data_IF_100562051445
#
_entry.id   IF_100562051445
#
_cell.length_a   1.000
_cell.length_b   1.000
_cell.length_c   1.000
_cell.angle_alpha   90.00
_cell.angle_beta   90.00
_cell.angle_gamma   90.00
#
_symmetry.space_group_name_H-M   'P 1'
#
loop_
_entity.id
_entity.type
_entity.pdbx_description
1 polymer ?
#
# COMPACT_ATOMS: atom_id res chain seq x y z
N UNK A 1 -24.73 7.13 -20.99
CA UNK A 1 -23.80 7.92 -21.97
C UNK A 1 -22.28 7.98 -21.06
N UNK A 2 -21.80 6.94 -21.14
CA UNK A 2 -20.53 6.94 -20.99
C UNK A 2 -20.10 8.33 -21.49
N UNK A 3 -18.75 8.69 -20.36
CA UNK A 3 -18.25 9.83 -21.56
C UNK A 3 -17.01 9.17 -21.64
N UNK A 4 -16.46 8.87 -22.84
CA UNK A 4 -15.38 8.28 -23.34
C UNK A 4 -14.02 9.53 -22.47
N UNK A 5 -13.43 9.20 -21.83
CA UNK A 5 -11.99 10.06 -21.48
C UNK A 5 -11.38 10.77 -22.50
N UNK A 6 -11.27 11.23 -22.89
CA UNK A 6 -10.57 12.79 -23.79
C UNK A 6 -9.47 11.93 -24.23
N UNK A 7 -9.34 11.73 -25.42
CA UNK A 7 -7.50 10.82 -25.33
C UNK A 7 -6.47 12.01 -25.86
N UNK A 8 -6.81 13.07 -25.24
CA UNK A 8 -5.65 13.86 -24.56
C UNK A 8 -6.00 14.21 -23.01
N UNK A 9 -6.86 13.76 -22.47
CA UNK A 9 -6.64 14.16 -21.09
C UNK A 9 -6.18 13.11 -20.20
N UNK A 10 -4.97 13.98 -19.26
CA UNK A 10 -4.08 14.00 -18.67
C UNK A 10 -4.66 13.94 -17.37
N UNK A 11 -4.39 12.90 -16.63
CA UNK A 11 -4.71 12.47 -15.36
C UNK A 11 -4.03 13.52 -14.27
N UNK A 12 -4.87 13.79 -13.78
CA UNK A 12 -4.82 15.20 -12.38
C UNK A 12 -4.43 14.31 -10.99
N UNK A 13 -3.99 14.79 -10.08
CA UNK A 13 -3.66 14.41 -8.76
C UNK A 13 -4.91 13.98 -8.11
N UNK A 14 -5.95 14.74 -8.36
CA UNK A 14 -7.56 14.77 -7.69
C UNK A 14 -7.92 13.30 -8.69
N UNK A 15 -8.02 13.03 -9.78
CA UNK A 15 -7.99 11.80 -10.39
C UNK A 15 -7.67 10.61 -10.32
N UNK A 16 -6.66 10.87 -9.92
CA UNK A 16 -5.58 9.66 -9.35
C UNK A 16 -5.58 9.13 -8.08
N UNK A 17 -5.34 9.90 -7.35
CA UNK A 17 -5.97 9.27 -5.90
C UNK A 17 -7.65 9.25 -5.91
N UNK A 18 -8.20 9.28 -6.18
CA UNK A 18 -9.51 8.98 -5.71
C UNK A 18 -9.70 7.60 -6.82
N UNK A 19 -9.09 7.28 -7.92
CA UNK A 19 -9.13 5.81 -8.98
C UNK A 19 -8.44 5.04 -7.87
N UNK A 20 -6.85 5.38 -7.00
CA UNK A 20 -6.21 4.75 -6.15
C UNK A 20 -7.26 4.22 -4.51
N UNK A 21 -7.55 5.64 -3.92
CA UNK A 21 -8.62 4.93 -2.88
C UNK A 21 -10.26 3.73 -3.36
N UNK A 22 -10.66 4.19 -4.63
CA UNK A 22 -11.50 3.21 -5.36
C UNK A 22 -11.18 1.50 -5.28
N UNK A 23 -9.55 1.30 -5.83
CA UNK A 23 -9.01 -0.18 -5.56
C UNK A 23 -9.32 -0.55 -4.15
N UNK A 24 -9.88 -2.28 -4.42
CA UNK A 24 -9.80 -2.80 -3.38
C UNK A 24 -8.38 -2.90 -2.66
N UNK A 25 -7.40 -3.29 -3.59
CA UNK A 25 -5.83 -2.91 -3.37
C UNK A 25 -4.97 -2.67 -3.98
N UNK A 26 -4.04 -2.44 -3.48
CA UNK A 26 -3.33 -1.85 -4.05
C UNK A 26 -1.53 -2.87 -3.58
N UNK A 27 -0.20 -3.01 -4.52
CA UNK A 27 1.02 -3.49 -4.27
C UNK A 27 1.71 -2.25 -3.41
N UNK A 28 2.33 -2.27 -2.20
CA UNK A 28 2.91 -1.15 -0.96
C UNK A 28 4.71 -1.93 -1.95
N UNK A 29 5.22 -1.04 -2.27
CA UNK A 29 6.60 -1.79 -2.29
C UNK A 29 7.23 -0.29 -0.98
N UNK A 30 8.40 -1.49 -0.19
CA UNK A 30 8.94 -0.91 0.73
C UNK A 30 10.71 -0.99 0.68
N UNK A 31 11.26 -0.66 0.82
CA UNK A 31 13.30 -1.05 0.34
C UNK A 31 13.73 -1.70 2.00
N UNK A 32 14.41 -3.16 1.42
CA UNK A 32 14.75 -3.86 2.72
C UNK A 32 16.57 -2.85 2.87
N UNK A 33 17.17 -3.07 3.72
CA UNK A 33 18.58 -2.82 4.06
C UNK A 33 19.40 -2.53 2.69
N UNK A 34 18.98 -3.32 2.14
CA UNK A 34 20.17 -3.74 0.92
C UNK A 34 19.49 -3.10 -0.60
N UNK A 35 18.48 -2.17 -0.12
CA UNK A 35 18.27 -1.45 -1.48
C UNK A 35 16.95 -2.49 -2.10
N UNK A 36 16.85 -3.35 -1.71
CA UNK A 36 15.92 -4.39 -2.73
C UNK A 36 14.62 -4.02 -2.12
N UNK A 37 13.30 -4.08 -3.27
CA UNK A 37 12.13 -3.91 -2.96
C UNK A 37 11.20 -4.87 -2.37
N UNK A 38 10.82 -4.68 -1.07
CA UNK A 38 9.96 -5.98 -0.78
C UNK A 38 8.22 -5.07 -0.75
N UNK A 39 7.43 -6.22 -1.45
CA UNK A 39 6.23 -5.57 -2.06
C UNK A 39 4.87 -6.70 -1.25
N UNK A 40 3.65 -5.71 -0.84
CA UNK A 40 2.94 -6.73 0.16
C UNK A 40 1.49 -6.14 -0.85
N UNK A 41 0.54 -7.29 -1.14
CA UNK A 41 -0.75 -6.06 -1.17
C UNK A 41 -1.23 -5.82 0.09
N UNK A 42 -1.90 -4.69 -0.32
CA UNK A 42 -2.78 -3.76 1.11
C UNK A 42 -3.80 -2.74 0.39
N UNK A 43 -4.59 -2.79 1.31
CA UNK A 43 -5.87 -1.50 0.79
C UNK A 43 -5.37 -0.42 0.69
N UNK A 44 -5.48 0.24 -0.72
CA UNK A 44 -5.20 1.66 -0.32
C UNK A 44 -6.46 2.71 0.40
N UNK A 45 -5.84 3.89 0.97
CA UNK A 45 -7.17 4.77 1.69
C UNK A 45 -6.65 6.35 0.88
N UNK A 46 -7.84 7.29 1.52
CA UNK A 46 -7.52 8.56 1.19
C UNK A 46 -6.56 9.29 2.16
N UNK A 47 -5.33 9.80 1.88
CA UNK A 47 -4.84 10.85 2.77
C UNK A 47 -5.82 11.77 3.24
N UNK A 48 -5.70 12.26 4.71
CA UNK A 48 -6.73 13.06 5.79
C UNK A 48 -6.61 14.46 4.80
N UNK A 49 -5.77 14.42 4.18
CA UNK A 49 -4.96 16.13 3.72
C UNK A 49 -5.70 16.15 2.31
N UNK A 50 -5.96 15.06 1.52
CA UNK A 50 -6.05 14.59 0.25
C UNK A 50 -4.69 14.78 -0.34
N UNK A 51 -3.75 14.85 0.39
CA UNK A 51 -2.04 15.47 -0.97
C UNK A 51 -1.84 13.70 -1.14
N UNK A 52 -2.39 12.84 -0.28
CA UNK A 52 -1.50 11.11 -0.18
C UNK A 52 -2.49 10.46 -0.59
N UNK A 53 -2.14 9.14 -1.01
CA UNK A 53 -2.74 7.92 -0.53
C UNK A 53 -2.32 7.17 0.37
N UNK A 54 -2.61 6.42 1.55
CA UNK A 54 -2.34 6.32 2.55
C UNK A 54 -2.29 4.59 2.50
N UNK A 55 -1.24 3.92 3.30
CA UNK A 55 -1.57 2.66 3.79
C UNK A 55 -1.95 2.27 4.69
N UNK A 56 -1.81 0.59 5.66
CA UNK A 56 -1.86 0.68 6.58
C UNK A 56 -1.10 -0.84 6.99
N UNK A 57 -0.69 -1.02 8.50
CA UNK A 57 -0.04 -2.03 8.34
C UNK A 57 -0.71 -2.64 10.23
N UNK A 58 -0.70 -3.45 10.30
CA UNK A 58 -0.79 -4.29 11.64
C UNK A 58 0.17 -4.09 12.78
N UNK A 59 -0.21 -4.17 14.13
CA UNK A 59 1.25 -3.68 14.97
C UNK A 59 1.63 -5.09 15.11
N UNK A 60 0.67 -6.13 14.46
CA UNK A 60 1.95 -7.83 14.46
C UNK A 60 2.77 -7.72 13.07
N UNK A 61 2.58 -6.90 12.07
CA UNK A 61 3.69 -6.83 11.44
C UNK A 61 4.20 -5.62 10.28
N UNK A 62 4.84 -5.55 11.84
CA UNK A 62 5.10 -3.17 11.53
C UNK A 62 6.26 -3.50 10.95
N UNK A 63 7.06 -4.47 10.27
CA UNK A 63 8.06 -4.36 8.96
C UNK A 63 8.04 -3.57 7.88
N UNK A 64 6.93 -3.55 6.96
CA UNK A 64 6.30 -2.23 6.32
C UNK A 64 6.86 -1.03 6.99
N UNK A 65 6.41 -0.29 7.98
CA UNK A 65 6.17 0.92 8.32
C UNK A 65 8.03 0.97 9.15
N UNK A 66 8.15 0.34 9.53
CA UNK A 66 9.95 -0.08 10.13
C UNK A 66 10.93 0.47 8.73
N UNK A 67 10.63 -0.40 7.78
CA UNK A 67 11.44 -0.02 6.20
C UNK A 67 10.83 1.43 5.96
N UNK A 68 10.43 1.50 6.17
CA UNK A 68 9.81 3.38 5.60
C UNK A 68 9.89 4.09 6.57
N UNK A 69 9.99 4.00 7.74
CA UNK A 69 11.34 5.16 9.02
C UNK A 69 12.71 5.15 8.22
N UNK A 70 13.26 3.62 7.77
CA UNK A 70 14.78 3.96 7.53
C UNK A 70 14.73 4.89 6.12
N UNK A 71 13.85 4.45 5.35
CA UNK A 71 14.19 4.62 4.21
C UNK A 71 12.49 4.86 3.69
N UNK A 72 11.91 6.14 3.69
CA UNK A 72 10.98 6.93 3.01
C UNK A 72 10.27 6.53 1.55
N UNK A 73 11.22 6.47 0.67
CA UNK A 73 11.48 6.34 -0.81
C UNK A 73 10.50 4.55 -0.99
N UNK A 74 9.03 4.95 -1.72
CA UNK A 74 8.38 3.77 -1.93
C UNK A 74 7.43 3.56 -3.07
N UNK A 75 6.54 2.78 -3.28
CA UNK A 75 5.64 2.51 -4.36
C UNK A 75 4.46 1.90 -4.04
N UNK A 76 3.28 2.11 -4.81
CA UNK A 76 2.00 1.50 -4.54
C UNK A 76 1.83 1.75 -5.95
N UNK A 77 1.62 0.42 -6.31
CA UNK A 77 1.24 -0.12 -8.27
C UNK A 77 -0.68 -0.89 -7.67
N UNK A 78 -1.40 -0.41 -8.96
CA UNK A 78 -2.62 -0.47 -8.96
C UNK A 78 -2.80 -0.79 -10.74
N UNK A 79 -2.64 -1.96 -10.91
CA UNK A 79 -2.89 -3.21 -11.81
C UNK A 79 -4.29 -3.79 -12.17
N UNK A 80 -4.55 -4.22 -11.16
CA UNK A 80 -5.77 -5.00 -10.87
C UNK A 80 -7.05 -4.20 -10.53
N UNK A 81 -8.00 -3.55 -11.17
CA UNK A 81 -9.24 -2.67 -10.88
C UNK A 81 -10.38 -3.52 -10.37
N UNK A 82 -10.08 -4.54 -9.81
CA UNK A 82 -11.49 -5.85 -10.28
C UNK A 82 -12.45 -5.15 -8.94
N UNK A 83 -13.14 -5.15 -8.44
CA UNK A 83 -14.09 -4.53 -7.19
C UNK A 83 -14.43 -3.10 -7.13
N UNK A 84 -13.05 -2.30 -8.15
CA UNK A 84 -13.33 -0.67 -7.91
C UNK A 84 -14.16 -0.23 -8.11
N UNK A 85 -15.08 -0.56 -9.47
CA UNK A 85 -16.50 -0.02 -9.93
C UNK A 85 -15.97 1.04 -10.51
N UNK A 86 -14.70 1.04 -11.23
CA UNK A 86 -14.55 2.12 -12.38
C UNK A 86 -14.74 1.38 -13.43
N UNK A 87 -15.08 2.32 -14.48
CA UNK A 87 -15.56 1.71 -15.72
C UNK A 87 -14.40 2.18 -16.97
N UNK A 88 -13.41 2.88 -16.30
CA UNK A 88 -12.28 2.86 -17.30
C UNK A 88 -10.98 2.85 -16.42
N UNK A 89 -10.62 2.59 -15.66
CA UNK A 89 -9.48 2.67 -15.03
C UNK A 89 -8.35 2.64 -15.27
N UNK A 90 -7.31 3.34 -14.89
CA UNK A 90 -5.79 3.61 -15.75
C UNK A 90 -5.26 2.55 -14.47
N UNK A 91 -4.28 1.80 -15.41
CA UNK A 91 -2.86 1.20 -14.51
C UNK A 91 -2.11 2.19 -14.16
N UNK A 92 -1.77 2.27 -12.82
CA UNK A 92 -0.26 3.57 -12.08
C UNK A 92 0.53 2.57 -11.18
N UNK A 93 1.83 3.48 -11.42
CA UNK A 93 2.41 3.36 -10.30
C UNK A 93 2.85 4.50 -9.66
N UNK A 94 2.65 4.85 -8.36
CA UNK A 94 2.78 5.76 -7.52
C UNK A 94 4.03 5.95 -6.90
N UNK A 95 4.51 6.82 -7.17
CA UNK A 95 6.10 6.83 -6.48
C UNK A 95 6.17 7.93 -5.45
N UNK A 96 6.76 7.63 -4.26
CA UNK A 96 6.66 8.52 -3.18
C UNK A 96 7.48 8.62 -1.83
N UNK A 97 7.24 9.09 -1.47
CA UNK A 97 7.57 9.61 0.29
C UNK A 97 6.74 9.08 1.22
N UNK A 98 7.23 7.71 1.95
CA UNK A 98 6.49 7.36 3.50
C UNK A 98 7.08 8.17 4.60
N UNK A 99 5.69 8.68 5.12
CA UNK A 99 5.40 9.20 6.81
C UNK A 99 4.69 8.37 7.41
N UNK A 100 5.75 7.77 8.50
CA UNK A 100 5.11 6.44 9.48
C UNK A 100 4.18 7.22 10.57
N UNK A 101 3.13 6.98 10.56
CA UNK A 101 1.88 7.58 11.95
C UNK A 101 1.41 6.77 13.02
N UNK A 102 1.86 6.12 14.29
CA UNK A 102 2.16 5.21 15.37
C UNK A 102 2.00 5.81 16.50
N UNK A 103 2.16 7.15 16.34
CA UNK A 103 2.36 8.06 18.41
C UNK A 103 0.97 7.68 18.67
N UNK A 104 -0.47 7.78 17.98
CA UNK A 104 -1.30 7.48 18.50
C UNK A 104 -2.54 6.51 18.13
N UNK A 105 -2.09 5.26 18.44
CA UNK A 105 -2.88 4.08 17.94
C UNK A 105 -4.20 3.86 18.48
N UNK A 106 -5.10 4.84 19.64
CA UNK A 106 -6.04 4.77 19.39
C UNK A 106 -6.88 5.71 18.20
N UNK A 107 -6.08 6.66 18.24
CA UNK A 107 -6.96 7.55 16.81
C UNK A 107 -6.97 6.51 15.10
N UNK A 108 -5.46 6.33 14.98
CA UNK A 108 -5.39 5.56 13.81
C UNK A 108 -6.35 4.53 14.16
N UNK A 109 -6.60 3.68 15.33
CA UNK A 109 -7.52 3.10 15.02
C UNK A 109 -8.96 2.80 14.37
N UNK A 110 -9.12 4.27 15.32
CA UNK A 110 -10.62 4.49 14.97
C UNK A 110 -10.48 5.14 13.78
N UNK A 111 -9.44 6.03 12.95
CA UNK A 111 -9.63 6.15 11.63
C UNK A 111 -9.74 5.07 10.80
N UNK A 112 -8.86 3.86 11.02
CA UNK A 112 -9.45 2.17 9.67
C UNK A 112 -10.32 2.06 10.21
N UNK A 113 -10.91 1.56 11.61
CA UNK A 113 -12.25 1.31 11.59
C UNK A 113 -13.57 1.77 10.66
N UNK A 114 -13.89 3.41 10.85
CA UNK A 114 -14.15 4.11 10.12
C UNK A 114 -13.90 3.73 8.55
N UNK A 115 -12.69 3.50 7.82
CA UNK A 115 -12.48 3.70 6.99
C UNK A 115 -12.49 2.40 5.87
N UNK A 116 -12.90 1.42 7.15
CA UNK A 116 -12.91 -0.27 6.24
C UNK A 116 -14.49 -0.26 6.27
N UNK A 117 -15.42 0.20 7.13
CA UNK A 117 -16.89 0.14 7.31
C UNK A 117 -17.11 0.94 5.78
N UNK A 118 -16.64 1.91 5.63
CA UNK A 118 -16.93 2.42 4.55
C UNK A 118 -16.51 1.89 3.24
N UNK A 119 -15.35 1.17 2.95
CA UNK A 119 -14.80 0.41 1.99
C UNK A 119 -15.20 -1.07 1.68
N UNK A 120 -15.62 -1.69 2.72
CA UNK A 120 -15.78 -2.88 2.83
C UNK A 120 -17.17 -3.48 3.88
N UNK A 121 -18.51 -2.12 3.59
CA UNK A 121 -19.39 -2.76 4.77
C UNK A 121 -20.36 -3.76 5.05
N UNK A 122 -20.30 -5.03 3.75
CA UNK A 122 -20.62 -5.99 4.21
C UNK A 122 -20.33 -7.25 4.75
N UNK A 123 -18.39 -6.93 4.95
CA UNK A 123 -17.76 -7.47 5.80
C UNK A 123 -17.80 -7.07 7.63
N UNK A 124 -18.10 -6.08 7.38
CA UNK A 124 -18.50 -5.37 8.65
C UNK A 124 -19.08 -5.28 9.65
N UNK A 125 -20.55 -5.78 8.71
CA UNK A 125 -22.04 -5.66 9.22
C UNK A 125 -22.67 -7.11 9.97
N UNK A 126 -21.26 -7.86 9.67
CA UNK A 126 -21.48 -9.27 9.74
C UNK A 126 -21.11 -9.66 11.45
N UNK A 127 -19.88 -9.14 12.22
CA UNK A 127 -19.00 -9.15 12.70
C UNK A 127 -20.21 -8.95 14.67
N UNK A 128 -20.22 -9.26 15.42
CA UNK A 128 -20.97 -8.44 16.46
C UNK A 128 -19.53 -7.92 16.52
N UNK A 129 -20.11 -6.83 17.47
CA UNK A 129 -19.58 -5.51 18.59
C UNK A 129 -18.60 -5.94 19.41
N UNK A 130 -18.93 -7.45 20.68
CA UNK A 130 -18.33 -8.16 21.11
C UNK A 130 -16.95 -8.75 21.12
N UNK A 131 -17.38 -9.45 19.31
CA UNK A 131 -15.71 -9.98 18.83
C UNK A 131 -14.59 -9.04 18.45
N UNK A 132 -15.40 -7.70 17.78
CA UNK A 132 -13.73 -6.52 17.51
C UNK A 132 -13.74 -6.33 18.60
N UNK A 133 -13.89 -6.20 19.74
CA UNK A 133 -13.50 -5.82 21.01
C UNK A 133 -12.41 -6.62 21.27
N UNK A 134 -12.86 -8.04 21.23
CA UNK A 134 -11.61 -9.20 21.42
C UNK A 134 -10.47 -9.51 20.41
N UNK A 135 -10.65 -8.28 19.44
CA UNK A 135 -9.64 -8.36 18.72
C UNK A 135 -9.44 -7.27 18.05
N UNK A 136 -9.27 -6.11 19.30
CA UNK A 136 -8.77 -4.92 19.27
C UNK A 136 -7.37 -4.38 18.94
N UNK A 137 -6.44 -5.76 19.48
CA UNK A 137 -5.23 -6.20 18.24
C UNK A 137 -5.21 -5.92 17.17
N UNK A 138 -5.78 -6.83 16.43
CA UNK A 138 -5.81 -7.16 15.02
C UNK A 138 -6.73 -5.61 14.37
N UNK A 139 -7.42 -4.63 14.70
CA UNK A 139 -7.94 -3.64 14.61
C UNK A 139 -6.91 -2.17 14.96
N UNK A 140 -5.80 -2.76 15.65
CA UNK A 140 -4.66 -1.47 16.03
C UNK A 140 -3.96 -1.54 14.48
N UNK A 141 -3.72 -0.06 14.09
CA UNK A 141 -3.19 -0.11 13.09
C UNK A 141 -2.03 1.53 13.61
N UNK A 142 -0.45 0.76 12.09
CA UNK A 142 0.11 1.57 12.12
C UNK A 142 -0.16 2.27 10.39
N UNK A 143 -0.28 3.88 10.58
CA UNK A 143 -0.56 4.47 9.38
C UNK A 143 0.55 5.02 8.67
N UNK A 144 0.84 4.71 6.81
CA UNK A 144 1.67 5.05 6.22
C UNK A 144 1.45 5.91 5.36
N UNK A 145 1.43 7.37 5.44
CA UNK A 145 1.15 8.19 4.56
C UNK A 145 1.82 8.08 3.32
N UNK A 146 1.63 8.06 1.99
CA UNK A 146 2.18 7.98 0.77
C UNK A 146 2.53 9.41 -0.13
N UNK A 147 3.09 10.16 0.18
CA UNK A 147 2.99 11.70 -0.16
C UNK A 147 3.51 11.54 -1.92
N UNK A 148 2.84 11.57 -2.90
CA UNK A 148 3.80 11.29 -4.37
C UNK A 148 4.66 12.61 -4.89
N UNK A 149 5.44 11.63 -5.56
CA UNK A 149 6.52 12.25 -6.01
C UNK A 149 6.27 12.40 -7.60
N UNK A 150 6.09 11.49 -8.00
CA UNK A 150 5.58 11.39 -8.99
C UNK A 150 4.67 9.89 -9.72
N UNK A 151 4.01 9.66 -10.47
CA UNK A 151 3.12 8.61 -10.85
C UNK A 151 3.19 8.59 -12.48
N UNK A 152 3.91 7.17 -12.76
CA UNK A 152 3.76 6.55 -13.90
C UNK A 152 2.20 6.05 -14.27
N UNK A 153 1.58 5.95 -15.29
CA UNK A 153 0.20 5.75 -15.68
C UNK A 153 -0.10 5.38 -17.04
N UNK A 154 -0.72 4.64 -17.04
CA UNK A 154 -1.72 3.66 -18.75
C UNK A 154 -2.66 3.65 -18.44
N UNK A 155 -3.01 4.76 -19.72
CA UNK A 155 -4.63 4.89 -20.26
C UNK A 155 -5.80 3.73 -20.21
N UNK A 156 -6.42 3.21 -19.88
CA UNK A 156 -7.18 2.26 -20.27
C UNK A 156 -6.48 0.78 -19.67
N UNK A 157 -5.54 1.00 -18.89
CA UNK A 157 -4.37 -0.08 -18.45
C UNK A 157 -3.72 -0.79 -19.55
N UNK A 158 -3.39 -0.25 -20.30
CA UNK A 158 -2.87 -0.59 -21.97
C UNK A 158 -1.25 -0.45 -21.65
N UNK A 159 -0.43 -1.12 -21.54
CA UNK A 159 0.84 -1.26 -20.70
C UNK A 159 1.77 -1.69 -21.94
N UNK A 160 0.87 -1.72 -23.52
CA UNK A 160 1.83 -1.87 -24.48
C UNK A 160 2.04 -0.41 -25.48
N UNK A 161 1.39 0.28 -24.24
CA UNK A 161 1.82 2.03 -24.60
C UNK A 161 2.94 2.50 -23.42
N UNK A 162 3.70 3.43 -24.07
CA UNK A 162 4.39 4.36 -22.85
C UNK A 162 3.55 4.61 -21.72
N UNK A 163 4.62 4.81 -20.50
CA UNK A 163 3.32 5.48 -19.55
C UNK A 163 3.42 6.94 -19.56
N UNK A 164 2.20 7.30 -19.47
CA UNK A 164 2.16 9.17 -18.81
C UNK A 164 2.72 9.40 -17.76
N UNK A 165 3.39 10.68 -17.83
CA UNK A 165 3.84 10.82 -16.30
C UNK A 165 2.96 12.32 -15.75
N UNK A 166 2.71 12.01 -14.25
CA UNK A 166 2.11 13.04 -13.15
C UNK A 166 3.31 13.25 -12.25
N UNK A 167 3.71 14.80 -12.39
CA UNK A 167 4.58 15.49 -11.31
C UNK A 167 3.70 16.70 -10.36
N UNK A 168 4.19 16.59 -9.67
CA UNK A 168 3.87 17.22 -8.68
C UNK A 168 4.08 19.18 -9.03
N UNK A 169 3.45 20.11 -8.98
CA UNK A 169 4.00 21.41 -9.66
C UNK A 169 5.57 22.16 -8.52
N UNK A 170 5.78 21.54 -7.17
CA UNK A 170 6.64 21.25 -5.98
C UNK A 170 7.05 19.92 -5.68
N UNK A 171 7.87 19.85 -5.81
CA UNK A 171 8.63 18.76 -5.03
C UNK A 171 7.81 18.75 -3.60
N UNK A 172 7.84 17.66 -3.35
CA UNK A 172 7.20 17.31 -1.31
C UNK A 172 8.26 17.60 -0.55
N UNK A 173 7.96 18.35 0.28
CA UNK A 173 9.10 18.17 1.66
C UNK A 173 7.41 17.39 2.47
N UNK A 174 7.97 16.09 2.84
CA UNK A 174 7.11 15.03 3.88
C UNK A 174 8.33 15.37 4.87
N UNK A 175 6.91 15.48 6.32
CA UNK A 175 7.69 15.57 7.51
C UNK A 175 8.25 14.39 7.93
N UNK A 176 9.40 14.35 8.96
CA UNK A 176 9.70 13.04 9.53
C UNK A 176 8.66 11.94 10.37
N UNK A 177 8.51 10.96 9.94
CA UNK A 177 8.17 9.70 10.54
C UNK A 177 8.15 9.64 12.21
N UNK A 178 7.19 9.39 12.60
CA UNK A 178 7.28 9.60 13.94
C UNK A 178 8.46 8.62 14.63
N UNK A 179 8.91 8.91 15.98
CA UNK A 179 9.77 8.06 16.47
C UNK A 179 9.74 6.49 16.16
N UNK A 180 10.37 5.54 16.23
CA UNK A 180 10.02 4.07 16.22
C UNK A 180 9.85 3.59 17.33
N UNK A 181 9.41 3.26 18.21
CA UNK A 181 9.07 2.39 19.16
C UNK A 181 10.54 1.89 19.98
N UNK A 182 10.91 2.24 21.05
CA UNK A 182 11.61 1.48 22.02
C UNK A 182 11.86 0.23 21.77
N UNK A 183 12.50 -0.67 21.61
CA UNK A 183 12.78 -2.26 22.21
C UNK A 183 12.81 -2.67 20.62
N UNK A 184 13.15 -4.35 20.91
CA UNK A 184 13.85 -5.34 19.93
C UNK A 184 12.75 -5.37 18.95
N UNK A 185 12.43 -5.19 17.86
CA UNK A 185 11.16 -5.83 16.88
C UNK A 185 11.17 -7.36 16.45
N UNK A 186 10.08 -7.83 16.47
CA UNK A 186 10.14 -9.69 16.31
C UNK A 186 11.01 -10.15 15.38
N UNK A 187 11.54 -8.95 14.02
CA UNK A 187 12.44 -9.74 13.42
C UNK A 187 11.10 -10.44 12.20
N UNK A 188 11.94 -10.70 10.68
CA UNK A 188 11.06 -11.26 10.00
C UNK A 188 10.85 -12.57 10.19
N UNK A 189 9.69 -13.08 9.65
CA UNK A 189 9.65 -14.96 10.15
C UNK A 189 10.82 -15.51 9.07
N UNK A 190 11.11 -15.38 8.48
CA UNK A 190 12.49 -15.91 7.72
C UNK A 190 13.89 -15.91 8.44
N UNK A 191 14.06 -15.14 9.63
CA UNK A 191 15.23 -15.19 10.30
C UNK A 191 14.99 -16.57 11.24
N UNK A 192 13.68 -16.23 11.71
CA UNK A 192 13.74 -17.81 12.79
C UNK A 192 14.11 -19.08 12.24
N UNK A 193 13.42 -18.96 11.24
CA UNK A 193 13.92 -20.43 10.55
C UNK A 193 15.26 -20.68 9.91
N UNK A 194 16.44 -19.46 10.14
CA UNK A 194 17.65 -19.67 10.02
C UNK A 194 18.40 -20.11 11.20
N UNK A 195 17.59 -19.79 12.41
CA UNK A 195 18.41 -20.42 13.71
C UNK A 195 17.64 -21.35 14.29
N UNK A 196 16.44 -22.24 13.81
CA UNK A 196 16.70 -23.55 13.89
C UNK A 196 16.91 -24.09 12.90
N UNK A 197 18.22 -25.32 12.89
CA UNK A 197 18.85 -25.71 11.43
C UNK A 197 17.76 -26.93 11.15
N UNK A 198 17.01 -26.63 10.55
CA UNK A 198 15.83 -27.45 9.64
C UNK A 198 16.98 -27.54 8.24
N UNK A 199 17.36 -28.50 8.05
CA UNK A 199 17.93 -29.24 6.49
C UNK A 199 16.91 -28.94 5.55
N UNK A 200 16.25 -27.86 5.20
CA UNK A 200 14.80 -27.83 3.93
C UNK A 200 15.68 -27.14 3.08
N UNK A 201 16.71 -27.97 1.96
CA UNK A 201 16.67 -27.68 0.87
C UNK A 201 15.68 -27.41 0.15
N UNK A 202 15.09 -25.77 0.07
CA UNK A 202 14.54 -25.45 -1.23
C UNK A 202 15.29 -25.50 -2.44
N UNK A 203 14.99 -26.90 -3.13
CA UNK A 203 16.04 -27.09 -4.67
C UNK A 203 15.02 -26.04 -5.02
N UNK A 204 15.94 -25.02 -5.84
CA UNK A 204 15.37 -24.16 -7.34
C UNK A 204 15.04 -25.28 -8.31
N UNK A 205 13.53 -25.90 -7.97
CA UNK A 205 13.29 -26.16 -9.65
C UNK A 205 13.99 -25.46 -10.80
N UNK A 206 14.87 -24.97 -11.23
CA UNK A 206 15.06 -24.51 -12.99
C UNK A 206 14.70 -25.66 -13.46
N UNK A 207 13.68 -25.98 -14.38
CA UNK A 207 13.39 -27.41 -15.14
C UNK A 207 11.70 -26.96 -16.03
N UNK A 208 12.06 -26.24 -16.38
CA UNK A 208 10.53 -26.11 -17.85
C UNK A 208 11.32 -25.43 -18.82
N UNK A 209 12.07 -26.08 -19.28
CA UNK A 209 12.82 -26.32 -20.81
C UNK A 209 13.07 -27.19 -21.30
N UNK A 210 12.81 -27.70 -22.29
CA UNK A 210 12.76 -29.40 -23.48
C UNK A 210 11.88 -30.49 -23.32
N UNK A 211 10.89 -30.20 -23.86
CA UNK A 211 10.70 -31.66 -25.14
C UNK A 211 9.55 -31.15 -25.95
N UNK A 212 9.54 -30.94 -27.17
CA UNK A 212 8.34 -31.30 -28.24
C UNK A 212 7.30 -31.10 -27.75
#
# INVERSE_FOLDING_TARGET
MASKLDARAVLDWPTIRDQAAAFITTEYASLNRGGAPITWPVTPYLGANGRSVDVTTGLTYPLKAERARRNPKVSLSFSQPLGSRLADPATFVIQGLATVHDADLRANSARYLAEVAAHLPEAFDSIPTVMLRRMAWYWARIWIEVTPVRVLWWRGGDLDQPPQLWEPQTLPTVAPSDPAPVGRGAGSWNTAQRRTGGRGSVAHSTGWARRC
#
